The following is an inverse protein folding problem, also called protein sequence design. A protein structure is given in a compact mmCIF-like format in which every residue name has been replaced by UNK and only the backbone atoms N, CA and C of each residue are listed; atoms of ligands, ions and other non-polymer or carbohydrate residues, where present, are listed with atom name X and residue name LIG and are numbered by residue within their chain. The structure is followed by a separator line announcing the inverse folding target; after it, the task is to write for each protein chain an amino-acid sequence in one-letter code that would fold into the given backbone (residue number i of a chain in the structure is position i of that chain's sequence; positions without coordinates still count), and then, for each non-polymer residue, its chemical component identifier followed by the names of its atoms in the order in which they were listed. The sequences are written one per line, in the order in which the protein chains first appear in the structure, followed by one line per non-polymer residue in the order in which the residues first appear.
data_IF_593183179676
#
_entry.id   IF_593183179676
#
_cell.length_a   1.000
_cell.length_b   1.000
_cell.length_c   1.000
_cell.angle_alpha   90.00
_cell.angle_beta   90.00
_cell.angle_gamma   90.00
#
_symmetry.space_group_name_H-M   'P 1'
#
loop_
_entity.id
_entity.type
_entity.pdbx_description
1 polymer ?
#
# COMPACT_ATOMS: atom_id res chain seq x y z
N UNK A 1 13.58 29.89 23.25
CA UNK A 1 13.35 28.58 22.28
C UNK A 1 13.84 28.58 21.12
N UNK A 2 14.69 27.98 21.23
CA UNK A 2 15.58 27.50 20.11
C UNK A 2 14.89 27.53 18.53
N UNK A 3 15.16 28.13 17.15
CA UNK A 3 14.76 27.63 16.04
C UNK A 3 15.11 26.73 15.37
N UNK A 4 16.04 26.26 15.77
CA UNK A 4 16.88 25.07 15.16
C UNK A 4 16.02 23.71 15.44
N UNK A 5 15.25 23.61 16.61
CA UNK A 5 14.34 22.55 16.74
C UNK A 5 13.48 21.98 15.84
N UNK A 6 12.63 22.90 15.43
CA UNK A 6 11.80 23.09 14.26
C UNK A 6 12.15 22.11 13.09
N UNK A 7 13.97 22.73 12.36
CA UNK A 7 14.35 22.18 11.20
C UNK A 7 14.65 20.84 11.40
N UNK A 8 14.37 20.24 12.58
CA UNK A 8 15.22 18.82 12.49
C UNK A 8 13.70 17.98 13.01
N UNK A 9 13.03 18.42 13.37
CA UNK A 9 11.31 18.01 12.56
C UNK A 9 10.77 17.42 11.79
N UNK A 10 11.22 18.28 10.44
CA UNK A 10 10.53 18.26 9.02
C UNK A 10 11.15 17.37 8.10
N UNK A 11 12.51 17.23 8.36
CA UNK A 11 13.04 15.60 8.09
C UNK A 11 12.54 14.44 8.21
N UNK A 12 11.76 14.11 9.06
CA UNK A 12 11.01 12.77 9.25
C UNK A 12 9.82 12.79 8.84
N UNK A 13 9.63 14.26 7.96
CA UNK A 13 8.05 14.39 7.39
C UNK A 13 8.24 13.89 6.17
N UNK A 14 9.44 12.96 5.79
CA UNK A 14 9.56 12.76 4.34
C UNK A 14 8.63 11.39 3.92
N UNK A 15 7.93 11.72 2.89
CA UNK A 15 6.59 10.75 2.19
C UNK A 15 7.55 9.53 1.75
N UNK A 16 6.91 7.91 2.15
CA UNK A 16 7.96 6.85 1.60
C UNK A 16 7.97 6.83 0.01
N UNK A 17 8.60 7.28 -0.32
CA UNK A 17 8.64 6.77 -2.00
C UNK A 17 8.45 5.40 -2.10
N UNK A 18 8.24 4.36 -1.28
CA UNK A 18 8.25 3.07 -1.58
C UNK A 18 6.89 2.60 -2.57
N UNK A 19 7.88 1.98 -3.93
CA UNK A 19 6.67 1.49 -4.78
C UNK A 19 5.78 0.15 -4.01
N UNK A 20 5.13 0.18 -3.31
CA UNK A 20 5.02 -1.08 -2.90
C UNK A 20 3.36 -1.02 -1.86
N UNK A 21 2.84 -1.86 -1.63
CA UNK A 21 1.83 -2.14 -0.72
C UNK A 21 1.93 -3.48 0.27
N UNK A 22 2.05 -2.74 1.50
CA UNK A 22 2.23 -3.48 2.36
C UNK A 22 0.73 -4.69 2.84
N UNK A 23 -0.39 -4.04 2.38
CA UNK A 23 -2.29 -4.68 3.01
C UNK A 23 -1.85 -6.01 1.76
N UNK A 24 -1.17 -5.60 0.03
CA UNK A 24 -1.43 -7.11 -0.70
C UNK A 24 0.09 -7.26 -0.66
N UNK A 25 1.10 -6.79 0.11
CA UNK A 25 2.64 -7.60 0.52
C UNK A 25 3.06 -7.51 -1.42
N UNK A 26 2.50 -6.67 -2.56
CA UNK A 26 3.39 -6.28 -4.01
C UNK A 26 4.16 -5.42 -4.08
N UNK A 27 4.77 -5.68 -4.78
CA UNK A 27 5.67 -4.16 -5.27
C UNK A 27 5.46 -3.90 -7.11
N UNK A 28 5.83 -2.56 -7.19
CA UNK A 28 5.53 -1.85 -7.83
C UNK A 28 6.72 -1.26 -9.31
N UNK A 29 6.39 -1.04 -10.44
CA UNK A 29 7.57 -0.31 -11.34
C UNK A 29 7.87 0.62 -11.37
N UNK A 30 6.51 1.49 -11.16
CA UNK A 30 6.36 2.96 -10.63
C UNK A 30 5.41 3.27 -9.86
N UNK A 31 5.15 4.82 -9.72
CA UNK A 31 3.76 5.30 -9.24
C UNK A 31 2.69 5.44 -9.79
N UNK A 32 2.50 5.06 -10.94
CA UNK A 32 1.19 4.97 -11.63
C UNK A 32 0.31 3.42 -11.75
N UNK A 33 1.71 1.97 -11.34
CA UNK A 33 1.31 1.09 -11.17
C UNK A 33 0.24 1.67 -9.73
N UNK A 34 1.22 1.76 -8.71
CA UNK A 34 0.20 1.52 -7.41
C UNK A 34 -0.76 2.50 -7.05
N UNK A 35 -0.77 3.10 -7.87
CA UNK A 35 -2.21 4.29 -8.08
C UNK A 35 -2.91 3.55 -8.75
N UNK A 36 -2.50 2.95 -9.73
CA UNK A 36 -3.35 1.81 -10.38
C UNK A 36 -4.06 0.80 -9.43
N UNK A 37 -3.30 0.36 -8.47
CA UNK A 37 -3.49 -0.77 -7.91
C UNK A 37 -4.71 -0.61 -6.80
N UNK A 38 -4.07 0.72 -6.25
CA UNK A 38 -5.39 1.10 -4.94
C UNK A 38 -6.70 1.34 -5.87
N UNK A 39 -7.10 1.47 -7.00
CA UNK A 39 -8.55 1.46 -7.57
C UNK A 39 -8.96 0.06 -7.99
N UNK A 40 -8.23 -0.90 -7.56
CA UNK A 40 -8.57 -2.26 -8.03
C UNK A 40 -9.52 -3.37 -6.85
N UNK A 41 -10.36 -3.85 -7.07
CA UNK A 41 -11.04 -4.80 -5.95
C UNK A 41 -10.30 -5.51 -5.37
N UNK A 42 -8.98 -6.34 -6.03
CA UNK A 42 -7.78 -6.90 -5.36
C UNK A 42 -7.46 -6.26 -4.11
N UNK A 43 -7.19 -4.97 -4.03
CA UNK A 43 -6.81 -4.18 -3.21
C UNK A 43 -7.51 -4.17 -1.93
N UNK A 44 -8.82 -3.74 -2.44
CA UNK A 44 -10.31 -3.88 -1.44
C UNK A 44 -10.73 -5.04 -1.11
N UNK A 45 -10.22 -6.12 -1.67
CA UNK A 45 -11.05 -7.00 -0.93
C UNK A 45 -9.50 -7.61 0.14
N UNK A 46 -8.26 -7.32 -0.43
CA UNK A 46 -7.24 -7.49 0.42
C UNK A 46 -7.00 -6.63 1.98
N UNK A 47 -7.53 -5.41 1.63
CA UNK A 47 -7.62 -3.98 2.98
C UNK A 47 -9.15 -5.07 3.13
N UNK A 48 -10.49 -5.53 3.58
CA UNK A 48 -11.30 -5.76 4.05
C UNK A 48 -10.35 -6.95 4.65
N UNK A 49 -9.85 -8.06 3.92
CA UNK A 49 -9.59 -9.00 4.88
C UNK A 49 -8.41 -8.83 5.95
N UNK A 50 -7.44 -7.99 5.94
CA UNK A 50 -6.25 -7.46 7.06
C UNK A 50 -7.50 -6.98 7.69
N UNK A 51 -8.26 -6.47 7.84
CA UNK A 51 -9.38 -5.59 8.65
C UNK A 51 -9.77 -6.36 9.69
N UNK A 52 -10.26 -7.26 9.08
CA UNK A 52 -11.12 -8.68 9.38
C UNK A 52 -9.75 -9.89 10.27
N UNK A 53 -8.54 -9.64 10.67
CA UNK A 53 -7.28 -10.43 10.85
C UNK A 53 -6.93 -11.17 9.71
N UNK A 54 -7.64 -11.33 8.87
CA UNK A 54 -6.60 -12.73 7.57
C UNK A 54 -5.46 -12.76 6.29
N UNK A 55 -5.29 -12.95 6.20
CA UNK A 55 -3.93 -12.65 5.25
C UNK A 55 -4.58 -12.28 3.95
N UNK A 56 -3.95 -11.64 3.09
CA UNK A 56 -3.83 -11.13 2.09
C UNK A 56 -3.58 -12.05 1.27
N UNK A 57 -4.63 -11.95 -0.38
CA UNK A 57 -3.94 -13.01 -1.25
C UNK A 57 -3.47 -12.43 -2.07
N UNK A 58 -3.18 -13.17 -2.83
CA UNK A 58 -1.60 -12.54 -4.70
C UNK A 58 -3.09 -12.00 -5.59
N UNK A 59 -2.75 -11.14 -6.55
CA UNK A 59 -3.41 -11.50 -7.36
C UNK A 59 -4.02 -12.14 -8.63
N UNK A 60 -2.86 -13.24 -8.84
CA UNK A 60 -3.38 -14.58 -9.34
C UNK A 60 -4.39 -15.31 -8.27
N UNK A 61 -4.05 -15.25 -7.17
CA UNK A 61 -5.30 -16.16 -6.81
C UNK A 61 -6.66 -15.31 -6.55
N UNK A 62 -6.69 -14.06 -6.66
CA UNK A 62 -7.83 -13.25 -6.63
C UNK A 62 -8.37 -13.09 -8.16
N UNK A 63 -7.84 -13.22 -9.52
CA UNK A 63 -8.29 -13.56 -10.71
C UNK A 63 -9.08 -15.31 -10.75
N UNK A 64 -8.44 -16.33 -10.19
CA UNK A 64 -8.90 -17.14 -9.76
C UNK A 64 -10.76 -17.76 -8.69
N UNK A 65 -10.42 -16.91 -7.92
CA UNK A 65 -11.96 -16.16 -7.53
C UNK A 65 -12.63 -15.81 -8.28
N UNK A 66 -12.09 -14.91 -9.11
CA UNK A 66 -13.36 -13.99 -9.82
C UNK A 66 -13.97 -14.53 -10.84
N UNK A 67 -13.24 -15.57 -11.68
CA UNK A 67 -13.58 -16.50 -12.13
C UNK A 67 -14.68 -17.66 -12.24
N UNK A 68 -14.70 -17.78 -10.53
CA UNK A 68 -15.92 -18.53 -10.53
C UNK A 68 -17.16 -17.88 -9.94
#
# INVERSE_FOLDING_TARGET
SDPDTISSQLEDLTVSDSLSCSFCNTGFKNQAQQRSHYKLDWHRYNLKQRLRGFKSITEDEFDIMADE
#
